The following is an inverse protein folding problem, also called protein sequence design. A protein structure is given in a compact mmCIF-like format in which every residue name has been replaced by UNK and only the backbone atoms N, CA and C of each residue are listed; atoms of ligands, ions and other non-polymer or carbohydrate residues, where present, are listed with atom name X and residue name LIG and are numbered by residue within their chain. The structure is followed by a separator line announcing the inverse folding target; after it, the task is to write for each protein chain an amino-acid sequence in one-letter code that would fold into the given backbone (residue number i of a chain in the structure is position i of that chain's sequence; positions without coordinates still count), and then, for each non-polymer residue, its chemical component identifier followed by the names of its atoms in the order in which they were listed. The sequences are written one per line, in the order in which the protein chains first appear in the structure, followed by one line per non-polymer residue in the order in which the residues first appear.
data_IF_367300830297
#
_entry.id   IF_367300830297
#
_cell.length_a   1.000
_cell.length_b   1.000
_cell.length_c   1.000
_cell.angle_alpha   90.00
_cell.angle_beta   90.00
_cell.angle_gamma   90.00
#
_symmetry.space_group_name_H-M   'P 1'
#
loop_
_entity.id
_entity.type
_entity.pdbx_description
1 polymer ?
#
# COMPACT_ATOMS: atom_id res chain seq x y z
N UNK A 1 29.25 -13.61 14.85
CA UNK A 1 28.84 -14.03 15.47
C UNK A 1 28.72 -15.53 15.44
N UNK A 2 28.07 -15.93 14.08
CA UNK A 2 27.80 -17.44 14.25
C UNK A 2 29.12 -18.79 14.57
N UNK A 3 30.24 -18.14 13.81
CA UNK A 3 32.02 -18.48 14.21
C UNK A 3 32.22 -18.69 15.16
N UNK A 4 31.89 -17.78 16.43
CA UNK A 4 32.10 -17.48 17.26
C UNK A 4 31.98 -18.82 18.37
N UNK A 5 30.58 -18.84 18.35
CA UNK A 5 29.46 -19.64 18.85
C UNK A 5 29.69 -21.08 18.42
N UNK A 6 30.20 -21.03 16.98
CA UNK A 6 30.95 -22.65 16.64
C UNK A 6 31.91 -23.30 17.38
N UNK A 7 32.81 -22.23 17.60
CA UNK A 7 33.86 -22.47 18.18
C UNK A 7 33.97 -22.40 19.70
N UNK A 8 32.93 -22.21 20.46
CA UNK A 8 32.41 -22.00 21.90
C UNK A 8 31.42 -23.32 21.48
N UNK A 9 30.82 -23.57 21.22
CA UNK A 9 29.98 -25.43 21.11
C UNK A 9 31.40 -26.50 20.32
N UNK A 10 32.49 -25.97 19.49
CA UNK A 10 33.87 -27.13 20.07
C UNK A 10 34.24 -27.15 20.79
N UNK A 11 34.27 -26.12 21.47
CA UNK A 11 35.20 -26.43 22.82
C UNK A 11 34.37 -26.90 24.39
N UNK A 12 33.07 -26.62 24.16
CA UNK A 12 32.36 -27.40 25.18
C UNK A 12 32.42 -28.92 24.91
N UNK A 13 31.92 -29.05 23.53
CA UNK A 13 32.28 -30.75 23.49
C UNK A 13 33.04 -31.41 23.56
N UNK A 14 34.43 -30.87 23.42
CA UNK A 14 35.70 -31.33 23.47
C UNK A 14 35.61 -31.28 25.33
N UNK A 15 35.55 -30.53 26.13
CA UNK A 15 35.44 -30.87 27.39
C UNK A 15 34.42 -31.78 27.80
N UNK A 16 33.27 -32.17 27.49
CA UNK A 16 32.23 -33.57 27.73
C UNK A 16 32.92 -34.86 27.40
N UNK A 17 33.45 -34.79 25.84
CA UNK A 17 34.74 -35.60 26.04
C UNK A 17 35.71 -36.54 26.82
N UNK A 18 36.41 -35.19 27.06
CA UNK A 18 37.61 -35.18 28.16
C UNK A 18 37.16 -35.79 29.28
N UNK A 19 36.12 -34.57 30.00
CA UNK A 19 35.02 -35.57 31.36
C UNK A 19 34.65 -37.26 31.00
N UNK A 20 33.91 -37.47 29.66
CA UNK A 20 33.67 -38.86 29.63
C UNK A 20 34.74 -39.85 29.85
N UNK A 21 36.15 -39.36 29.04
CA UNK A 21 37.04 -40.51 29.35
C UNK A 21 37.53 -40.79 30.32
N UNK A 22 38.34 -39.31 31.56
CA UNK A 22 38.82 -39.28 32.34
C UNK A 22 37.61 -39.97 33.92
N UNK A 23 36.09 -39.75 33.57
CA UNK A 23 35.44 -40.43 34.47
C UNK A 23 35.14 -42.41 34.24
N UNK A 24 35.29 -42.38 32.66
CA UNK A 24 35.47 -44.22 32.17
C UNK A 24 36.82 -44.52 32.88
N UNK A 25 37.91 -43.85 33.13
CA UNK A 25 39.01 -44.19 33.22
C UNK A 25 39.45 -44.38 34.95
N UNK A 26 38.57 -43.42 35.82
CA UNK A 26 38.37 -43.50 37.48
C UNK A 26 36.97 -44.95 37.80
N UNK A 27 36.76 -45.30 36.83
CA UNK A 27 35.37 -46.11 37.22
C UNK A 27 35.92 -47.71 36.88
N UNK A 28 37.05 -47.96 36.15
CA UNK A 28 38.03 -49.02 35.45
C UNK A 28 38.07 -49.99 37.06
N UNK A 29 37.52 -51.12 36.78
CA UNK A 29 37.88 -52.46 37.47
C UNK A 29 38.86 -53.03 38.38
N UNK A 30 40.02 -52.83 36.64
CA UNK A 30 41.41 -53.20 37.14
C UNK A 30 42.67 -52.62 37.41
N UNK A 31 42.00 -51.23 38.01
CA UNK A 31 43.01 -49.85 38.45
C UNK A 31 43.77 -50.40 38.62
N UNK A 32 43.72 -51.15 39.92
CA UNK A 32 44.96 -52.06 40.75
C UNK A 32 45.61 -52.53 40.69
N UNK A 33 45.65 -53.31 39.34
CA UNK A 33 46.52 -54.28 38.55
C UNK A 33 47.24 -53.63 37.63
N UNK A 34 47.15 -52.07 37.24
CA UNK A 34 47.51 -51.43 35.62
C UNK A 34 49.04 -50.54 36.15
N UNK A 35 49.81 -50.47 35.31
CA UNK A 35 50.88 -50.39 35.82
C UNK A 35 50.55 -48.79 35.06
N UNK A 36 51.28 -48.09 35.93
CA UNK A 36 51.79 -46.36 35.24
C UNK A 36 50.09 -45.70 35.48
N UNK A 37 49.16 -46.39 36.69
CA UNK A 37 47.47 -45.45 36.69
C UNK A 37 47.60 -44.24 36.99
N UNK A 38 48.54 -43.83 37.96
CA UNK A 38 48.57 -42.54 38.70
C UNK A 38 49.47 -41.65 36.91
N UNK A 39 50.23 -42.41 36.13
CA UNK A 39 50.79 -41.08 35.59
C UNK A 39 49.51 -40.90 34.22
N UNK A 40 49.14 -42.15 33.87
CA UNK A 40 47.49 -42.14 32.76
C UNK A 40 46.29 -40.86 33.38
N UNK A 41 46.09 -41.46 35.07
CA UNK A 41 45.30 -40.30 35.53
C UNK A 41 45.43 -38.70 35.39
N UNK A 42 47.04 -38.06 35.75
CA UNK A 42 47.36 -37.18 35.66
C UNK A 42 47.72 -36.36 34.50
N UNK A 43 47.63 -37.44 33.29
CA UNK A 43 48.03 -36.69 31.72
C UNK A 43 46.27 -36.55 31.70
N UNK A 44 45.36 -37.46 32.00
CA UNK A 44 44.07 -37.26 31.45
C UNK A 44 43.09 -36.23 32.26
N UNK A 45 43.71 -35.56 33.57
CA UNK A 45 43.39 -34.75 34.39
C UNK A 45 44.08 -33.15 33.35
N UNK A 46 45.46 -33.67 33.44
CA UNK A 46 45.91 -32.11 32.52
C UNK A 46 45.12 -31.83 31.24
N UNK A 47 44.59 -32.98 30.58
CA UNK A 47 44.37 -33.08 28.82
C UNK A 47 42.39 -32.11 29.40
N UNK A 48 41.47 -32.57 30.61
CA UNK A 48 40.49 -32.44 31.11
C UNK A 48 41.07 -30.64 31.11
N UNK A 49 41.62 -30.03 31.84
CA UNK A 49 42.09 -28.84 32.48
C UNK A 49 42.77 -27.99 30.99
N UNK A 50 42.92 -28.27 30.13
CA UNK A 50 43.26 -27.57 28.56
C UNK A 50 42.20 -27.74 28.36
N UNK A 51 41.28 -28.32 27.98
CA UNK A 51 40.18 -28.22 27.81
C UNK A 51 39.25 -27.52 28.36
N UNK A 52 39.40 -27.16 29.61
CA UNK A 52 38.65 -26.72 30.51
C UNK A 52 39.20 -25.31 30.29
N UNK A 53 39.87 -24.79 30.31
CA UNK A 53 41.12 -22.89 29.96
C UNK A 53 40.34 -22.92 28.54
N UNK A 54 40.51 -24.04 27.35
CA UNK A 54 40.13 -23.82 26.16
C UNK A 54 38.74 -23.33 25.78
N UNK A 55 37.93 -23.85 27.10
CA UNK A 55 36.16 -23.07 26.98
C UNK A 55 36.28 -22.20 27.53
N UNK A 56 36.65 -21.98 28.62
CA UNK A 56 36.43 -20.74 29.45
C UNK A 56 37.05 -19.67 28.30
N UNK A 57 38.06 -19.73 27.97
CA UNK A 57 38.93 -18.36 26.96
C UNK A 57 37.63 -18.27 25.81
N UNK A 58 37.25 -19.42 25.09
CA UNK A 58 35.85 -19.04 23.96
C UNK A 58 35.03 -18.05 24.14
N UNK A 59 34.55 -18.87 25.71
CA UNK A 59 33.42 -18.56 26.24
C UNK A 59 33.61 -16.87 26.56
N UNK A 60 34.53 -16.29 27.03
CA UNK A 60 34.84 -15.25 27.69
C UNK A 60 34.89 -14.33 26.34
N UNK A 61 35.47 -14.84 25.22
CA UNK A 61 35.52 -13.89 23.98
C UNK A 61 34.00 -13.67 23.56
N UNK A 62 33.15 -14.66 23.14
CA UNK A 62 32.21 -14.94 23.05
C UNK A 62 30.98 -13.88 23.47
N UNK A 63 31.21 -13.84 24.81
CA UNK A 63 30.54 -12.53 25.56
C UNK A 63 31.13 -11.22 25.21
N UNK A 64 32.32 -10.93 25.48
CA UNK A 64 32.67 -9.46 25.44
C UNK A 64 32.27 -9.15 23.91
N UNK A 65 32.32 -10.20 22.64
CA UNK A 65 31.95 -9.42 21.74
C UNK A 65 29.95 -9.08 21.38
N UNK A 66 29.69 -10.38 22.05
CA UNK A 66 28.08 -10.14 21.99
C UNK A 66 28.00 -8.97 23.02
N UNK A 67 28.50 -8.46 24.02
CA UNK A 67 28.41 -7.36 24.73
C UNK A 67 28.78 -5.71 24.15
N UNK A 68 30.16 -6.17 23.27
CA UNK A 68 30.25 -5.22 22.03
C UNK A 68 29.79 -4.54 21.45
N UNK A 69 28.17 -5.63 20.57
CA UNK A 69 27.35 -5.36 19.65
C UNK A 69 25.98 -4.70 20.75
N UNK A 70 26.21 -5.02 21.28
CA UNK A 70 24.46 -4.85 22.25
C UNK A 70 24.73 -3.61 22.91
N UNK A 71 26.24 -3.27 23.13
CA UNK A 71 26.47 -1.51 23.18
C UNK A 71 26.12 -0.76 22.22
N UNK A 72 26.45 -1.26 20.76
CA UNK A 72 26.31 -0.48 19.91
C UNK A 72 25.03 -0.51 19.19
N UNK A 73 24.31 -1.52 19.57
CA UNK A 73 22.49 -1.58 19.17
C UNK A 73 21.79 0.00 19.53
N UNK A 74 21.83 0.47 20.56
CA UNK A 74 21.27 1.85 20.55
C UNK A 74 21.72 3.40 19.50
N UNK A 75 23.36 2.83 19.07
CA UNK A 75 23.99 3.95 18.26
C UNK A 75 23.41 3.81 16.73
N UNK A 76 23.71 2.09 16.52
CA UNK A 76 22.79 1.68 15.16
C UNK A 76 21.38 1.89 15.01
N UNK A 77 20.44 1.46 16.28
CA UNK A 77 19.29 2.31 16.22
C UNK A 77 19.22 3.45 15.67
N UNK A 78 19.38 4.34 15.98
CA UNK A 78 19.54 5.81 16.60
C UNK A 78 19.88 6.11 15.16
N UNK A 79 21.26 5.87 14.61
CA UNK A 79 21.84 6.34 13.00
C UNK A 79 21.16 6.10 12.30
N UNK A 80 20.52 4.74 11.91
CA UNK A 80 20.26 4.02 10.84
C UNK A 80 18.74 4.18 10.80
N UNK A 81 17.82 3.41 11.72
CA UNK A 81 16.03 3.68 11.49
C UNK A 81 15.57 5.18 11.46
N UNK A 82 16.50 6.19 12.37
CA UNK A 82 16.24 7.40 12.32
C UNK A 82 16.40 7.79 11.02
N UNK A 83 17.39 8.06 10.39
CA UNK A 83 17.72 8.37 8.74
C UNK A 83 16.90 7.36 8.16
N UNK A 84 16.64 6.33 8.01
CA UNK A 84 15.86 5.58 7.48
C UNK A 84 13.86 6.22 7.80
N UNK A 85 13.57 6.57 8.40
CA UNK A 85 11.90 6.64 8.34
C UNK A 85 12.25 8.64 8.35
N UNK A 86 12.94 8.97 8.52
CA UNK A 86 13.74 10.47 8.09
C UNK A 86 13.55 10.47 6.60
N UNK A 87 13.97 9.70 5.98
CA UNK A 87 14.26 9.34 4.64
C UNK A 87 12.96 8.84 3.85
N UNK A 88 12.23 8.01 4.28
CA UNK A 88 10.75 7.27 3.80
C UNK A 88 10.17 8.47 3.96
N UNK A 89 10.05 9.69 5.24
CA UNK A 89 9.13 10.72 5.46
C UNK A 89 9.27 11.74 4.36
N UNK A 90 9.95 11.86 3.87
CA UNK A 90 10.73 12.86 3.15
C UNK A 90 10.02 12.30 1.70
N UNK A 91 9.97 11.31 0.86
CA UNK A 91 9.56 10.84 -0.07
C UNK A 91 7.70 10.97 -0.16
N UNK A 92 7.61 10.46 0.94
CA UNK A 92 6.11 10.86 1.14
C UNK A 92 5.82 12.37 1.19
N UNK A 93 6.52 13.22 1.54
CA UNK A 93 6.28 15.01 1.21
C UNK A 93 6.13 15.23 0.35
N UNK A 94 7.22 14.83 -0.76
CA UNK A 94 7.48 14.90 -2.11
C UNK A 94 6.40 14.81 -2.70
N UNK A 95 5.85 13.48 -2.84
CA UNK A 95 4.68 12.61 -3.55
C UNK A 95 3.64 13.77 -3.23
N UNK A 96 2.81 14.27 -1.51
CA UNK A 96 2.41 14.52 -1.53
C UNK A 96 2.16 16.12 -1.90
N UNK A 97 3.40 16.78 -1.99
CA UNK A 97 3.36 18.20 -2.40
C UNK A 97 3.49 17.97 -3.83
N UNK A 98 3.63 16.83 -4.78
CA UNK A 98 3.69 16.87 -6.65
C UNK A 98 2.06 16.78 -6.57
N UNK A 99 1.27 15.76 -6.17
CA UNK A 99 -0.27 15.74 -5.95
C UNK A 99 -0.84 16.91 -5.34
N UNK A 100 -0.48 17.78 -4.55
CA UNK A 100 -1.37 18.87 -4.13
C UNK A 100 -0.99 20.17 -5.58
N UNK A 101 -0.13 20.25 -6.32
CA UNK A 101 0.41 20.75 -7.27
C UNK A 101 -0.38 20.34 -8.57
N UNK A 102 -0.63 18.98 -8.64
CA UNK A 102 -0.98 18.70 -9.86
C UNK A 102 -3.13 18.46 -9.70
N UNK A 103 -3.21 18.51 -8.70
CA UNK A 103 -4.83 18.47 -8.41
C UNK A 103 -5.40 19.94 -8.63
N UNK A 104 -5.19 20.73 -8.71
CA UNK A 104 -5.70 22.18 -9.32
C UNK A 104 -5.85 21.98 -10.67
N UNK A 105 -4.56 21.52 -11.19
CA UNK A 105 -4.40 21.57 -12.66
C UNK A 105 -5.55 20.81 -13.01
N UNK A 106 -5.62 19.33 -12.42
CA UNK A 106 -6.76 18.63 -13.46
C UNK A 106 -8.20 19.07 -12.91
N UNK A 107 -8.21 20.13 -11.46
CA UNK A 107 -9.74 19.93 -11.86
C UNK A 107 -9.61 21.38 -12.51
N UNK A 108 -9.31 22.21 -12.93
CA UNK A 108 -9.30 23.31 -13.83
C UNK A 108 -9.70 22.93 -15.27
N UNK A 109 -9.22 21.68 -15.57
CA UNK A 109 -8.94 21.03 -16.78
C UNK A 109 -10.71 20.42 -16.97
N UNK A 110 -11.42 20.10 -15.27
CA UNK A 110 -12.56 19.08 -15.69
C UNK A 110 -13.45 20.38 -15.93
N UNK A 111 -13.00 21.75 -14.55
CA UNK A 111 -13.89 22.42 -14.57
C UNK A 111 -14.11 23.08 -16.44
N UNK A 112 -13.12 23.67 -17.44
CA UNK A 112 -13.11 23.89 -18.64
C UNK A 112 -13.40 23.42 -19.16
N UNK A 113 -13.52 21.76 -19.24
CA UNK A 113 -13.84 20.81 -20.49
C UNK A 113 -15.21 20.89 -20.70
N UNK A 114 -15.37 21.68 -21.73
CA UNK A 114 -17.42 22.06 -22.40
C UNK A 114 -17.52 20.64 -23.09
N UNK A 115 -16.86 19.42 -22.74
CA UNK A 115 -17.89 17.64 -22.76
C UNK A 115 -18.01 17.52 -21.56
N UNK A 116 -17.60 17.73 -20.11
CA UNK A 116 -18.40 17.05 -19.23
C UNK A 116 -20.04 17.05 -19.47
N UNK A 117 -19.89 15.58 -19.78
CA UNK A 117 -21.84 15.31 -19.57
C UNK A 117 -22.25 14.90 -17.52
N UNK A 118 -22.40 16.56 -18.15
CA UNK A 118 -23.29 16.79 -16.10
C UNK A 118 -24.15 15.90 -16.26
N UNK A 119 -24.01 14.47 -15.72
CA UNK A 119 -25.19 13.61 -14.97
C UNK A 119 -25.51 14.35 -13.12
N UNK A 120 -26.80 15.11 -13.26
CA UNK A 120 -27.33 15.61 -12.12
C UNK A 120 -26.88 16.86 -11.35
N UNK A 121 -27.11 17.50 -12.66
CA UNK A 121 -27.05 19.02 -12.12
C UNK A 121 -28.09 19.52 -12.69
N UNK A 122 -28.37 20.55 -11.89
CA UNK A 122 -29.50 21.29 -12.12
C UNK A 122 -29.51 22.23 -13.60
N UNK A 123 -30.14 21.76 -14.42
CA UNK A 123 -30.05 22.17 -16.10
C UNK A 123 -30.26 23.71 -16.01
N UNK A 124 -30.89 24.69 -15.35
CA UNK A 124 -31.01 25.84 -15.35
C UNK A 124 -29.63 26.13 -14.67
N UNK A 125 -28.81 26.03 -14.40
CA UNK A 125 -27.75 26.42 -13.73
C UNK A 125 -26.44 25.92 -14.88
N UNK A 126 -26.80 25.52 -15.61
CA UNK A 126 -25.93 24.55 -16.64
C UNK A 126 -26.18 25.59 -18.10
N UNK A 127 -26.94 26.01 -18.30
CA UNK A 127 -27.78 26.92 -19.26
C UNK A 127 -27.29 28.42 -19.11
N UNK A 128 -27.10 28.56 -17.59
CA UNK A 128 -26.30 29.70 -17.57
C UNK A 128 -25.07 29.96 -17.75
N UNK A 129 -24.05 28.87 -17.19
CA UNK A 129 -22.61 29.05 -17.46
C UNK A 129 -22.11 28.84 -18.75
N UNK A 130 -23.08 28.19 -19.22
CA UNK A 130 -22.96 28.17 -21.34
C UNK A 130 -23.56 29.54 -22.09
N UNK A 131 -22.62 30.30 -22.23
CA UNK A 131 -23.17 31.31 -22.75
C UNK A 131 -23.65 30.90 -24.13
N UNK A 132 -23.09 30.67 -24.56
CA UNK A 132 -23.23 30.27 -26.73
C UNK A 132 -23.74 28.83 -26.59
N UNK A 133 -24.60 27.54 -25.60
CA UNK A 133 -25.61 26.68 -26.12
C UNK A 133 -26.70 27.47 -26.68
N UNK A 134 -26.75 27.48 -27.98
CA UNK A 134 -28.01 27.56 -28.20
C UNK A 134 -28.69 26.50 -28.08
N UNK A 135 -29.92 26.61 -27.56
CA UNK A 135 -31.25 25.26 -27.43
C UNK A 135 -31.00 24.95 -29.06
N UNK A 136 -30.80 23.57 -29.32
CA UNK A 136 -30.27 22.78 -30.49
C UNK A 136 -31.57 23.31 -31.30
N UNK A 137 -31.16 24.22 -32.54
CA UNK A 137 -32.54 25.11 -33.08
C UNK A 137 -33.56 24.61 -34.13
N UNK A 138 -33.42 22.87 -33.67
CA UNK A 138 -34.87 21.99 -33.62
C UNK A 138 -35.85 21.87 -32.87
N UNK A 139 -35.26 22.16 -31.63
CA UNK A 139 -35.99 22.05 -30.61
C UNK A 139 -36.70 23.17 -30.30
N UNK A 140 -36.18 24.53 -30.51
CA UNK A 140 -36.67 25.67 -30.03
C UNK A 140 -37.78 26.26 -31.12
N UNK A 141 -37.51 25.84 -32.70
CA UNK A 141 -38.41 25.73 -33.68
C UNK A 141 -39.92 24.74 -33.26
N UNK A 142 -39.45 23.79 -32.68
CA UNK A 142 -40.98 22.86 -32.50
C UNK A 142 -41.68 23.44 -31.16
N UNK A 143 -40.68 24.05 -30.48
CA UNK A 143 -41.48 24.46 -29.27
C UNK A 143 -42.32 26.16 -29.45
N UNK A 144 -41.69 26.83 -30.43
CA UNK A 144 -42.39 27.76 -31.26
C UNK A 144 -43.59 27.63 -31.88
N UNK A 145 -43.32 26.31 -32.60
CA UNK A 145 -44.24 26.08 -33.60
C UNK A 145 -45.79 25.50 -32.85
N UNK A 146 -45.31 24.58 -31.62
CA UNK A 146 -46.32 24.13 -30.87
C UNK A 146 -46.99 25.44 -29.99
N UNK A 147 -46.14 26.25 -29.45
CA UNK A 147 -46.81 27.57 -28.68
C UNK A 147 -47.76 28.23 -29.71
N UNK A 148 -47.74 28.63 -30.68
CA UNK A 148 -48.21 29.10 -31.50
C UNK A 148 -49.87 28.52 -32.16
N UNK A 149 -49.49 27.58 -31.91
CA UNK A 149 -50.84 26.36 -32.55
C UNK A 149 -52.04 26.34 -31.02
N UNK A 150 -51.36 26.94 -29.94
CA UNK A 150 -51.91 26.78 -28.20
C UNK A 150 -52.67 28.43 -28.18
N UNK A 151 -51.42 29.35 -28.89
CA UNK A 151 -51.67 30.82 -28.57
C UNK A 151 -53.02 31.43 -29.56
N UNK A 152 -53.58 31.17 -30.81
CA UNK A 152 -54.34 31.55 -31.36
C UNK A 152 -55.58 31.43 -31.29
N UNK A 153 -56.53 32.00 -31.32
CA UNK A 153 -58.08 31.36 -30.70
C UNK A 153 -58.68 31.17 -31.81
N UNK A 154 -58.22 29.51 -32.48
CA UNK A 154 -58.90 28.89 -33.14
C UNK A 154 -57.73 28.23 -34.41
N UNK A 155 -57.00 28.61 -34.81
CA UNK A 155 -56.51 28.04 -35.82
C UNK A 155 -55.36 27.74 -35.40
N UNK A 156 -55.67 26.32 -35.88
CA UNK A 156 -55.25 24.57 -35.60
C UNK A 156 -53.95 24.74 -36.64
N UNK A 157 -52.65 23.95 -36.00
CA UNK A 157 -51.68 23.86 -37.13
C UNK A 157 -51.68 23.74 -38.75
N UNK A 158 -53.07 22.34 -38.54
CA UNK A 158 -53.62 21.82 -39.71
C UNK A 158 -54.29 22.87 -40.71
N UNK A 159 -54.90 24.00 -40.16
CA UNK A 159 -55.60 25.35 -40.95
C UNK A 159 -54.47 25.93 -41.78
N UNK A 160 -53.04 26.06 -41.15
CA UNK A 160 -51.88 26.83 -41.65
C UNK A 160 -51.30 25.42 -42.94
N UNK A 161 -51.97 23.90 -42.91
CA UNK A 161 -51.34 23.32 -43.83
C UNK A 161 -50.11 22.46 -43.33
N UNK A 162 -50.08 22.51 -41.71
CA UNK A 162 -48.71 22.36 -41.15
C UNK A 162 -49.10 21.31 -40.48
N UNK A 163 -48.78 19.75 -40.14
CA UNK A 163 -49.20 18.95 -39.32
C UNK A 163 -48.89 18.97 -37.87
N UNK A 164 -49.23 19.23 -36.66
CA UNK A 164 -48.61 18.92 -35.65
C UNK A 164 -48.20 18.00 -34.97
N UNK A 165 -48.36 16.86 -36.11
CA UNK A 165 -47.73 15.81 -35.06
C UNK A 165 -45.93 15.73 -35.50
N UNK A 166 -45.80 16.47 -36.90
CA UNK A 166 -44.32 16.54 -36.96
C UNK A 166 -43.58 16.84 -36.29
N UNK A 167 -44.14 18.44 -35.58
CA UNK A 167 -43.13 18.81 -34.54
C UNK A 167 -43.27 18.24 -33.93
N UNK A 168 -44.13 17.53 -33.04
CA UNK A 168 -44.39 16.84 -31.97
C UNK A 168 -43.36 15.69 -31.75
N UNK A 169 -43.84 14.50 -32.93
CA UNK A 169 -43.06 13.46 -33.47
C UNK A 169 -41.18 13.92 -33.39
N UNK A 170 -40.78 14.94 -34.05
CA UNK A 170 -39.21 15.32 -34.28
C UNK A 170 -38.92 15.49 -32.89
N UNK A 171 -39.32 16.39 -32.24
CA UNK A 171 -39.26 16.66 -30.56
C UNK A 171 -39.25 15.30 -29.70
N UNK A 172 -39.93 14.19 -30.36
CA UNK A 172 -40.28 13.40 -29.44
C UNK A 172 -38.69 12.45 -29.68
N UNK A 173 -38.83 12.37 -30.95
CA UNK A 173 -37.40 11.47 -31.44
C UNK A 173 -36.21 12.09 -31.17
N UNK A 174 -35.83 13.28 -30.88
CA UNK A 174 -34.79 13.59 -30.08
C UNK A 174 -34.87 13.85 -28.67
N UNK A 175 -35.89 14.23 -28.14
CA UNK A 175 -35.59 13.81 -26.70
C UNK A 175 -35.51 11.99 -26.35
N UNK A 176 -35.74 11.33 -27.27
CA UNK A 176 -35.37 10.05 -27.28
C UNK A 176 -34.22 9.47 -27.53
N UNK A 177 -33.73 10.30 -28.44
CA UNK A 177 -32.23 10.72 -28.62
C UNK A 177 -31.01 11.03 -27.75
N UNK A 178 -31.49 11.81 -26.82
CA UNK A 178 -31.10 12.20 -25.59
C UNK A 178 -30.80 11.25 -25.16
N UNK A 179 -29.42 10.68 -24.03
CA UNK A 179 -29.56 9.69 -23.39
C UNK A 179 -30.54 9.89 -21.90
N UNK A 180 -30.61 8.87 -21.75
CA UNK A 180 -32.26 8.28 -21.00
C UNK A 180 -32.56 8.76 -19.37
N UNK A 181 -31.28 9.39 -18.78
CA UNK A 181 -31.14 10.43 -17.79
C UNK A 181 -31.51 11.58 -17.84
N UNK A 182 -31.76 12.36 -18.69
CA UNK A 182 -32.55 13.64 -18.52
C UNK A 182 -33.94 13.97 -18.56
N UNK A 183 -34.85 12.72 -18.75
CA UNK A 183 -36.03 12.50 -18.28
C UNK A 183 -36.39 12.60 -16.94
N UNK A 184 -36.07 13.44 -15.85
CA UNK A 184 -36.42 13.08 -14.37
C UNK A 184 -37.71 12.40 -14.67
N UNK A 185 -38.27 11.80 -13.73
CA UNK A 185 -38.99 11.08 -13.45
C UNK A 185 -40.51 12.11 -12.56
N UNK A 186 -39.78 13.37 -12.57
CA UNK A 186 -40.83 14.41 -12.32
C UNK A 186 -42.19 14.82 -12.82
N UNK A 187 -42.01 14.43 -14.52
CA UNK A 187 -43.07 14.76 -15.38
C UNK A 187 -44.05 13.29 -15.41
N UNK A 188 -43.84 12.15 -14.94
CA UNK A 188 -45.11 11.36 -15.16
C UNK A 188 -45.87 11.43 -14.24
N UNK A 189 -47.52 11.62 -14.31
CA UNK A 189 -48.34 11.22 -13.41
C UNK A 189 -48.43 9.43 -13.14
N UNK A 190 -48.61 9.47 -11.85
CA UNK A 190 -49.23 7.97 -11.65
C UNK A 190 -50.60 7.52 -11.95
#
# INVERSE_FOLDING_TARGET
MTKLRDNYEKAQQKLETADANLKKFQTRSDRLTLANFDEHLRELEDIRCECEQSRTLSRDIHATETYKIASEEYSITIKLLYQYLYEENQVYNNISRYLSSKMPEIEQRLENDDLILLFGYDLIKQCSKRKDTLIAYPIEICIRLLENSLNEEGITLNELNYDPHVPASTLKQYLRELPVCLLTTAFLPQ
#
